data_IF_809225280705
#
_entry.id   IF_809225280705
#
_cell.length_a   1.000
_cell.length_b   1.000
_cell.length_c   1.000
_cell.angle_alpha   90.00
_cell.angle_beta   90.00
_cell.angle_gamma   90.00
#
_symmetry.space_group_name_H-M   'P 1'
#
loop_
_entity.id
_entity.type
_entity.pdbx_description
1 polymer ?
#
# COMPACT_ATOMS: atom_id res chain seq x y z
N UNK A 1 -19.45 18.53 -31.67
CA UNK A 1 -18.75 18.56 -30.56
C UNK A 1 -19.14 18.23 -29.24
N UNK A 2 -18.73 17.22 -28.96
CA UNK A 2 -19.72 16.53 -26.94
C UNK A 2 -18.89 17.56 -25.79
N UNK A 3 -19.90 17.96 -25.22
CA UNK A 3 -19.43 18.83 -23.90
C UNK A 3 -18.61 18.10 -22.97
N UNK A 4 -17.31 18.97 -22.73
CA UNK A 4 -16.21 17.92 -21.62
C UNK A 4 -17.00 17.47 -20.69
N UNK A 5 -18.27 17.93 -19.77
CA UNK A 5 -18.93 18.12 -18.71
C UNK A 5 -19.72 16.27 -19.18
N UNK A 6 -20.58 16.15 -20.03
CA UNK A 6 -21.21 15.06 -20.59
C UNK A 6 -20.08 13.94 -20.47
N UNK A 7 -19.21 14.18 -21.44
CA UNK A 7 -18.32 13.06 -21.41
C UNK A 7 -17.52 12.89 -19.75
N UNK A 8 -17.08 13.59 -18.55
CA UNK A 8 -16.28 13.03 -17.48
C UNK A 8 -18.09 12.51 -16.65
N UNK A 9 -19.13 12.84 -17.22
CA UNK A 9 -20.00 12.39 -16.16
C UNK A 9 -20.21 10.81 -16.85
N UNK A 10 -20.71 10.43 -17.94
CA UNK A 10 -20.61 9.23 -18.29
C UNK A 10 -19.38 8.26 -17.85
N UNK A 11 -17.79 8.72 -18.17
CA UNK A 11 -16.50 8.06 -17.60
C UNK A 11 -17.08 7.71 -15.65
N UNK A 12 -17.32 9.25 -15.15
CA UNK A 12 -18.04 9.04 -13.80
C UNK A 12 -18.60 7.77 -13.44
N UNK A 13 -19.98 7.64 -14.85
CA UNK A 13 -20.80 6.42 -13.99
C UNK A 13 -20.47 4.85 -14.63
N UNK A 14 -19.54 4.72 -15.62
CA UNK A 14 -19.03 3.81 -15.67
C UNK A 14 -18.01 3.52 -14.67
N UNK A 15 -17.08 4.18 -14.52
CA UNK A 15 -16.41 3.73 -13.33
C UNK A 15 -17.40 3.54 -11.85
N UNK A 16 -18.32 3.89 -11.94
CA UNK A 16 -18.97 3.66 -10.44
C UNK A 16 -19.69 2.30 -10.83
N UNK A 17 -20.19 1.98 -12.19
CA UNK A 17 -20.45 0.29 -12.05
C UNK A 17 -20.33 -0.75 -12.58
N UNK A 18 -18.72 -0.21 -12.60
CA UNK A 18 -17.61 -1.28 -12.64
C UNK A 18 -17.25 -1.48 -10.83
N UNK A 19 -16.97 -0.45 -10.60
CA UNK A 19 -17.00 -0.65 -8.60
C UNK A 19 -18.14 -1.54 -8.36
N UNK A 20 -19.09 -1.29 -8.96
CA UNK A 20 -20.49 -2.01 -7.82
C UNK A 20 -20.23 -3.88 -8.75
N UNK A 21 -20.09 -3.77 -9.76
CA UNK A 21 -19.60 -5.18 -10.00
C UNK A 21 -18.57 -5.90 -9.73
N UNK A 22 -17.61 -5.15 -9.29
CA UNK A 22 -16.16 -5.30 -8.22
C UNK A 22 -16.66 -6.07 -7.13
N UNK A 23 -17.57 -5.42 -6.42
CA UNK A 23 -18.51 -5.80 -4.98
C UNK A 23 -18.85 -6.99 -5.40
N UNK A 24 -19.98 -6.97 -6.30
CA UNK A 24 -20.25 -7.94 -6.36
C UNK A 24 -19.77 -9.38 -6.78
N UNK A 25 -18.94 -9.27 -7.74
CA UNK A 25 -17.89 -10.01 -7.80
C UNK A 25 -16.74 -10.71 -6.32
N UNK A 26 -16.44 -9.86 -5.30
CA UNK A 26 -15.84 -9.97 -4.60
C UNK A 26 -17.03 -11.00 -3.43
N UNK A 27 -18.27 -10.76 -3.24
CA UNK A 27 -19.12 -11.12 -2.18
C UNK A 27 -19.47 -12.49 -2.57
N UNK A 28 -19.67 -12.52 -3.75
CA UNK A 28 -19.64 -13.82 -4.44
C UNK A 28 -18.53 -14.97 -4.39
N UNK A 29 -17.05 -14.59 -4.63
CA UNK A 29 -16.19 -15.13 -4.24
C UNK A 29 -16.00 -15.32 -2.67
N UNK A 30 -16.01 -14.65 -1.72
CA UNK A 30 -16.53 -14.71 -0.36
C UNK A 30 -17.54 -15.78 0.00
N UNK A 31 -18.69 -15.92 -0.38
CA UNK A 31 -19.37 -16.73 -0.43
C UNK A 31 -18.91 -18.40 -0.71
N UNK A 32 -18.18 -18.48 -2.21
CA UNK A 32 -17.76 -19.86 -2.21
C UNK A 32 -17.02 -20.07 -1.13
N UNK A 33 -15.88 -19.34 -0.76
CA UNK A 33 -14.80 -19.81 0.09
C UNK A 33 -15.14 -19.55 1.55
N UNK A 34 -16.27 -19.51 1.81
CA UNK A 34 -16.95 -19.84 2.73
C UNK A 34 -16.56 -18.96 4.82
N UNK A 35 -15.86 -17.68 4.15
CA UNK A 35 -15.18 -17.34 4.82
C UNK A 35 -16.51 -16.09 5.98
N UNK A 36 -16.01 -16.69 7.09
CA UNK A 36 -16.98 -15.99 8.06
C UNK A 36 -16.03 -14.54 8.29
N UNK A 37 -17.17 -13.81 7.83
CA UNK A 37 -15.95 -12.00 8.03
C UNK A 37 -16.66 -11.59 9.15
N UNK A 38 -17.35 -11.56 10.19
CA UNK A 38 -18.39 -10.87 11.20
C UNK A 38 -18.59 -9.52 10.85
N UNK A 39 -17.81 -8.49 11.92
CA UNK A 39 -17.66 -7.54 11.62
C UNK A 39 -17.50 -6.44 10.42
N UNK A 40 -16.21 -7.37 9.75
CA UNK A 40 -15.09 -6.94 9.32
C UNK A 40 -15.04 -6.64 7.53
N UNK A 41 -16.14 -7.64 7.09
CA UNK A 41 -16.86 -7.76 5.75
C UNK A 41 -17.08 -6.01 5.22
N UNK A 42 -17.83 -5.20 5.63
CA UNK A 42 -17.91 -3.86 5.42
C UNK A 42 -16.22 -3.35 5.28
N UNK A 43 -15.43 -3.72 6.42
CA UNK A 43 -14.20 -3.30 6.32
C UNK A 43 -13.17 -3.77 4.76
N UNK A 44 -13.46 -5.13 4.83
CA UNK A 44 -12.93 -5.51 3.81
C UNK A 44 -13.24 -4.95 2.59
N UNK A 45 -14.79 -4.77 2.03
CA UNK A 45 -15.11 -4.00 0.97
C UNK A 45 -14.30 -2.62 0.72
N UNK A 46 -14.48 -1.95 1.37
CA UNK A 46 -14.02 -0.50 1.63
C UNK A 46 -12.34 -0.82 1.38
N UNK A 47 -11.55 -1.56 1.75
CA UNK A 47 -10.53 -1.88 1.95
C UNK A 47 -10.11 -2.12 0.18
N UNK A 48 -10.69 -3.57 -0.27
CA UNK A 48 -10.77 -3.44 -1.81
C UNK A 48 -10.63 -2.48 -2.64
N UNK A 49 -11.77 -1.97 -2.25
CA UNK A 49 -12.33 -1.05 -2.93
C UNK A 49 -11.15 0.49 -3.32
N UNK A 50 -10.72 0.91 -2.08
CA UNK A 50 -9.39 2.04 -1.90
C UNK A 50 -8.00 1.25 -2.72
N UNK A 51 -8.25 -0.53 -2.82
CA UNK A 51 -6.95 -0.60 -3.71
C UNK A 51 -7.15 -0.70 -4.77
N UNK A 52 -8.12 -1.11 -4.97
CA UNK A 52 -8.49 -1.13 -6.79
C UNK A 52 -8.83 0.58 -7.73
N UNK A 53 -9.46 1.51 -6.73
CA UNK A 53 -9.68 2.73 -7.19
C UNK A 53 -7.75 3.52 -7.05
N UNK A 54 -6.68 2.75 -6.94
CA UNK A 54 -5.54 3.20 -6.51
C UNK A 54 -5.74 4.11 -5.01
N UNK A 55 -6.29 4.73 -4.46
CA UNK A 55 -7.10 5.27 -3.38
C UNK A 55 -5.49 5.31 -2.16
N UNK A 56 -4.97 3.99 -2.62
CA UNK A 56 -3.98 3.99 -1.21
C UNK A 56 -3.47 2.34 -2.21
N UNK A 57 -2.14 2.11 -2.64
CA UNK A 57 -1.34 1.15 -2.76
C UNK A 57 -1.03 0.16 -1.96
N UNK A 58 -1.42 0.12 -0.46
CA UNK A 58 -0.93 -0.96 0.19
C UNK A 58 -2.10 -0.95 2.01
N UNK A 59 -2.73 -1.85 2.14
CA UNK A 59 -3.53 -1.79 3.37
C UNK A 59 -3.18 -3.10 4.17
N UNK A 60 -2.80 -3.05 5.25
CA UNK A 60 -2.21 -3.55 6.35
C UNK A 60 -3.42 -4.58 6.92
N UNK A 61 -3.84 -6.10 7.14
CA UNK A 61 -4.78 -6.27 7.59
C UNK A 61 -4.62 -7.18 9.37
N UNK A 62 -5.56 -6.63 9.86
CA UNK A 62 -5.17 -6.88 11.43
C UNK A 62 -6.91 -7.38 12.23
N UNK A 63 -7.70 -8.08 10.94
CA UNK A 63 -9.13 -8.47 10.92
C UNK A 63 -8.74 -9.93 9.91
N UNK A 64 -10.27 -10.92 10.62
CA UNK A 64 -10.37 -12.04 9.47
C UNK A 64 -9.70 -13.25 9.92
N UNK A 65 -8.64 -13.50 10.72
CA UNK A 65 -8.29 -14.73 11.11
C UNK A 65 -6.90 -14.61 11.89
N UNK A 66 -6.38 -15.82 12.13
CA UNK A 66 -4.94 -16.05 12.37
C UNK A 66 -4.11 -16.58 10.94
N UNK A 67 -2.75 -16.13 11.28
CA UNK A 67 -1.81 -16.63 10.22
C UNK A 67 -1.30 -17.97 10.39
N UNK A 68 -1.45 -18.85 9.36
CA UNK A 68 -1.35 -19.05 8.11
C UNK A 68 -2.85 -18.65 7.47
N UNK A 69 -3.62 -19.23 8.36
CA UNK A 69 -5.05 -19.29 7.45
C UNK A 69 -5.63 -18.17 6.65
N UNK A 70 -5.28 -17.00 7.34
CA UNK A 70 -5.74 -15.83 6.71
C UNK A 70 -4.78 -15.36 5.85
N UNK A 71 -3.92 -15.45 5.51
CA UNK A 71 -3.24 -15.55 3.86
C UNK A 71 -3.72 -16.75 3.14
N UNK A 72 -3.77 -17.78 3.08
CA UNK A 72 -4.61 -18.88 2.21
C UNK A 72 -5.70 -18.22 1.68
N UNK A 73 -6.68 -17.85 2.83
CA UNK A 73 -8.14 -17.18 2.39
C UNK A 73 -7.80 -16.09 1.94
N UNK A 74 -6.99 -15.23 2.05
CA UNK A 74 -6.79 -14.05 1.04
C UNK A 74 -6.45 -14.41 -0.58
N UNK A 75 -5.16 -15.36 -0.34
CA UNK A 75 -4.78 -15.30 -1.53
C UNK A 75 -5.98 -16.38 -2.45
N UNK A 76 -6.97 -17.08 -1.78
CA UNK A 76 -7.97 -18.14 -2.07
C UNK A 76 -9.22 -16.95 -3.14
N UNK A 77 -9.22 -16.24 -1.89
CA UNK A 77 -10.00 -15.01 -2.51
C UNK A 77 -9.60 -14.41 -3.81
N UNK A 78 -8.81 -13.60 -3.49
CA UNK A 78 -8.14 -13.17 -4.93
C UNK A 78 -8.14 -13.51 -6.11
N UNK A 79 -7.50 -14.76 -5.84
CA UNK A 79 -7.61 -15.92 -7.14
C UNK A 79 -9.22 -16.35 -8.29
N UNK A 80 -10.13 -16.13 -7.03
CA UNK A 80 -11.37 -16.23 -7.30
C UNK A 80 -11.95 -15.12 -8.28
N UNK A 81 -11.47 -13.51 -7.62
CA UNK A 81 -11.79 -12.39 -7.85
C UNK A 81 -11.34 -12.22 -9.56
N UNK A 82 -10.04 -12.71 -9.51
CA UNK A 82 -9.17 -12.52 -10.59
C UNK A 82 -9.39 -12.93 -11.74
N UNK A 83 -10.34 -14.23 -11.38
CA UNK A 83 -10.37 -15.32 -12.73
C UNK A 83 -12.01 -14.32 -13.30
N UNK A 84 -12.70 -13.54 -12.47
CA UNK A 84 -13.88 -12.91 -12.74
C UNK A 84 -13.91 -11.85 -13.35
N UNK A 85 -12.89 -10.85 -12.56
CA UNK A 85 -13.23 -9.84 -13.07
C UNK A 85 -11.48 -8.92 -12.83
N UNK A 86 -11.21 -8.40 -14.41
CA UNK A 86 -9.69 -7.71 -14.20
C UNK A 86 -9.65 -6.33 -13.19
N UNK A 87 -10.53 -5.69 -13.02
CA UNK A 87 -9.86 -4.94 -11.80
C UNK A 87 -9.18 -5.22 -10.83
N UNK A 88 -9.30 -7.18 -10.57
CA UNK A 88 -8.77 -7.33 -9.41
C UNK A 88 -7.35 -8.23 -9.84
N UNK A 89 -6.62 -7.73 -11.32
CA UNK A 89 -5.61 -8.63 -12.17
C UNK A 89 -4.08 -8.08 -10.89
N UNK A 90 -4.37 -6.74 -10.36
CA UNK A 90 -2.82 -6.41 -9.93
C UNK A 90 -2.91 -6.09 -8.18
N UNK A 91 -3.82 -7.20 -7.71
CA UNK A 91 -3.92 -7.29 -6.08
C UNK A 91 -3.77 -8.89 -5.89
N UNK A 92 -2.23 -8.18 -4.68
CA UNK A 92 -1.71 -9.64 -4.20
C UNK A 92 -1.47 -9.59 -2.66
N UNK A 93 -1.72 -10.79 -2.22
CA UNK A 93 -1.72 -10.21 -0.72
C UNK A 93 0.60 -10.22 -0.52
N UNK A 94 1.06 -9.96 0.87
CA UNK A 94 1.88 -9.55 0.91
C UNK A 94 2.02 -9.60 2.43
N UNK A 95 3.25 -9.96 2.69
CA UNK A 95 3.95 -10.58 4.24
C UNK A 95 5.19 -10.06 4.17
N UNK A 96 5.30 -9.63 5.41
CA UNK A 96 6.49 -9.20 6.27
C UNK A 96 6.45 -9.20 7.78
N UNK A 97 7.55 -10.35 7.91
CA UNK A 97 7.26 -10.63 9.42
C UNK A 97 6.03 -11.61 9.70
N UNK A 98 5.28 -11.35 10.88
CA UNK A 98 3.74 -11.77 11.76
C UNK A 98 2.70 -10.56 10.52
N UNK A 99 3.36 -9.51 9.52
CA UNK A 99 2.48 -8.75 9.28
C UNK A 99 1.60 -9.43 7.84
N UNK A 100 0.47 -9.39 7.47
CA UNK A 100 0.11 -9.54 6.19
C UNK A 100 -0.88 -7.90 5.63
N UNK A 101 -0.58 -7.79 4.55
CA UNK A 101 -0.59 -6.68 3.43
C UNK A 101 -1.61 -7.53 2.27
N UNK A 102 -2.27 -5.98 2.23
CA UNK A 102 -3.17 -6.46 0.70
C UNK A 102 -2.19 -5.25 -0.12
N UNK A 103 -2.06 -5.80 -1.69
CA UNK A 103 -1.35 -4.56 -2.11
C UNK A 103 -2.05 -4.40 -3.33
N UNK A 104 -1.81 -2.99 -4.19
CA UNK A 104 -1.84 -3.00 -5.76
C UNK A 104 -0.69 -3.22 -6.69
N UNK A 105 -0.37 -4.22 -6.54
CA UNK A 105 1.24 -3.99 -7.68
C UNK A 105 1.65 -2.43 -8.27
N UNK A 106 0.95 -2.48 -9.19
CA UNK A 106 1.21 -0.94 -9.79
C UNK A 106 1.40 -0.16 -8.72
N UNK A 107 0.13 0.50 -8.24
CA UNK A 107 0.21 1.61 -7.47
C UNK A 107 1.31 1.63 -6.42
N UNK A 108 1.97 0.06 -5.53
CA UNK A 108 2.97 0.32 -4.91
C UNK A 108 4.12 0.46 -5.75
N UNK A 109 4.43 0.08 -6.70
CA UNK A 109 5.43 0.58 -7.60
C UNK A 109 5.93 1.74 -7.73
N UNK A 110 5.01 2.51 -8.63
CA UNK A 110 4.60 3.75 -8.33
C UNK A 110 4.60 4.52 -6.68
N UNK A 111 4.21 4.51 -5.50
CA UNK A 111 4.84 4.55 -4.66
C UNK A 111 6.24 4.71 -4.13
N UNK A 112 6.91 3.55 -4.40
CA UNK A 112 8.34 3.03 -4.45
C UNK A 112 8.87 3.97 -4.81
N UNK A 113 8.80 3.82 -6.33
CA UNK A 113 9.36 5.00 -7.07
C UNK A 113 9.49 6.62 -6.77
N UNK A 114 8.21 7.19 -6.52
CA UNK A 114 7.86 8.65 -6.25
C UNK A 114 8.58 8.45 -4.72
N UNK A 115 8.59 7.72 -3.58
CA UNK A 115 9.08 7.72 -2.65
C UNK A 115 10.76 8.11 -2.77
N UNK A 116 11.17 7.18 -3.37
CA UNK A 116 12.96 7.50 -3.66
C UNK A 116 13.13 8.18 -4.76
N UNK A 117 12.53 8.54 -5.76
CA UNK A 117 12.92 10.00 -6.02
C UNK A 117 12.79 11.25 -5.54
N UNK A 118 12.30 11.50 -4.37
CA UNK A 118 11.78 12.89 -3.51
C UNK A 118 10.70 13.43 -3.94
N UNK A 119 9.54 13.07 -5.39
CA UNK A 119 8.35 13.16 -5.55
C UNK A 119 7.66 13.51 -4.67
N UNK A 120 7.58 12.71 -3.42
CA UNK A 120 6.72 12.88 -1.81
C UNK A 120 8.06 12.83 -1.10
N UNK A 121 7.17 14.11 -0.34
CA UNK A 121 8.53 14.33 0.91
C UNK A 121 8.01 13.25 1.88
N UNK A 122 8.75 12.27 2.93
CA UNK A 122 8.23 11.86 4.03
C UNK A 122 8.91 13.00 5.22
N UNK A 123 8.20 12.55 6.05
CA UNK A 123 9.00 13.72 7.45
C UNK A 123 8.76 12.34 8.28
N UNK A 124 10.65 12.70 8.87
CA UNK A 124 10.79 11.72 9.97
C UNK A 124 10.59 12.00 11.59
N UNK A 125 9.86 11.54 12.23
CA UNK A 125 10.38 11.94 13.78
C UNK A 125 10.81 11.09 14.55
N UNK A 126 11.80 11.79 14.79
CA UNK A 126 12.64 10.43 16.12
C UNK A 126 11.59 10.69 17.22
N UNK A 127 11.47 9.46 17.62
CA UNK A 127 10.56 8.60 19.23
C UNK A 127 11.69 8.82 20.57
N UNK A 128 12.99 8.68 20.31
CA UNK A 128 13.51 8.20 21.08
C UNK A 128 13.93 9.63 22.00
N UNK A 129 13.51 10.68 21.53
CA UNK A 129 14.30 12.29 22.13
C UNK A 129 12.20 12.30 22.95
N UNK A 130 12.06 12.70 24.00
CA UNK A 130 10.79 13.63 24.87
C UNK A 130 11.32 15.07 24.70
N UNK A 131 10.48 15.80 24.23
CA UNK A 131 9.80 15.71 23.50
C UNK A 131 10.45 14.98 22.02
N UNK A 132 9.44 14.24 21.48
CA UNK A 132 9.45 13.28 19.69
C UNK A 132 9.99 14.90 18.87
N UNK A 133 11.33 14.62 18.36
CA UNK A 133 11.37 15.71 17.41
C UNK A 133 11.53 15.20 15.74
N UNK A 134 11.14 16.36 14.92
CA UNK A 134 11.76 16.11 13.11
C UNK A 134 12.96 15.65 13.14
N UNK A 135 13.61 14.74 12.62
CA UNK A 135 14.97 14.85 11.86
C UNK A 135 15.02 15.95 10.52
N UNK A 136 16.24 16.87 10.94
CA UNK A 136 16.16 17.68 9.60
C UNK A 136 17.23 17.17 9.15
N UNK A 137 17.98 16.35 8.76
CA UNK A 137 19.28 16.15 8.33
C UNK A 137 18.99 14.36 8.32
N UNK A 138 17.83 14.13 7.43
CA UNK A 138 17.69 12.90 7.27
C UNK A 138 18.75 12.03 6.26
N UNK A 139 19.55 12.60 5.35
CA UNK A 139 20.68 12.41 4.77
C UNK A 139 21.52 11.87 5.87
N UNK A 140 22.06 12.60 6.85
CA UNK A 140 22.79 11.86 7.75
C UNK A 140 22.43 10.84 8.92
N UNK A 141 21.11 10.77 8.80
CA UNK A 141 20.56 9.61 9.78
C UNK A 141 21.04 7.90 9.14
N UNK A 142 21.52 7.12 10.48
CA UNK A 142 21.84 5.64 9.45
C UNK A 142 20.63 5.27 9.27
N UNK A 143 19.29 5.45 10.09
CA UNK A 143 18.61 4.68 10.16
C UNK A 143 17.43 5.10 8.86
N UNK A 144 17.84 6.03 8.59
CA UNK A 144 17.27 6.59 7.07
C UNK A 144 17.42 6.03 6.42
N UNK A 145 19.04 6.08 6.14
CA UNK A 145 19.84 4.84 4.83
C UNK A 145 19.22 3.63 4.87
N UNK A 146 19.34 2.87 5.78
CA UNK A 146 18.53 1.73 6.26
C UNK A 146 17.32 1.67 5.54
N UNK A 147 16.64 2.61 5.85
CA UNK A 147 15.37 2.51 5.20
C UNK A 147 15.27 2.82 3.64
N UNK A 148 15.59 3.80 3.33
CA UNK A 148 16.22 4.21 1.84
C UNK A 148 16.67 2.71 0.92
N UNK A 149 17.30 2.23 2.09
CA UNK A 149 17.98 0.56 1.01
C UNK A 149 16.78 -0.50 0.97
N UNK A 150 15.93 -0.67 2.23
CA UNK A 150 14.93 -1.27 2.07
C UNK A 150 13.78 -0.87 0.82
N UNK A 151 13.44 0.40 0.66
CA UNK A 151 12.66 1.04 -0.47
C UNK A 151 13.33 0.91 -1.48
N UNK A 152 14.78 0.07 -2.32
CA UNK A 152 15.30 0.04 -2.72
C UNK A 152 14.64 -1.50 -3.02
N UNK A 153 15.04 -2.39 -1.83
CA UNK A 153 14.77 -3.69 -2.26
C UNK A 153 13.05 -4.29 -3.04
N UNK A 154 12.26 -3.48 -2.24
CA UNK A 154 11.19 -2.92 -2.71
C UNK A 154 10.56 -2.62 -4.42
N UNK A 155 11.53 -2.00 -4.85
CA UNK A 155 11.80 -1.66 -6.44
C UNK A 155 12.29 -2.52 -7.11
N UNK A 156 13.31 -3.51 -6.55
CA UNK A 156 13.24 -4.77 -7.15
C UNK A 156 12.38 -6.10 -7.22
N UNK A 157 11.32 -5.87 -6.19
CA UNK A 157 10.29 -7.06 -6.06
C UNK A 157 9.48 -6.01 -7.00
N UNK A 158 9.18 -5.28 -7.48
CA UNK A 158 7.72 -4.50 -7.88
C UNK A 158 8.41 -3.79 -8.98
N UNK A 159 8.75 -3.97 -10.25
CA UNK A 159 9.23 -3.34 -11.28
C UNK A 159 7.97 -2.40 -11.62
N UNK A 160 8.72 -1.63 -12.46
CA UNK A 160 7.56 -0.67 -13.57
C UNK A 160 8.29 -1.52 -14.49
N UNK A 161 6.80 -2.35 -15.00
CA UNK A 161 6.79 -2.70 -16.33
C UNK A 161 7.02 -1.40 -17.18
N UNK A 162 7.89 -1.42 -18.34
CA UNK A 162 8.43 -0.39 -19.14
C UNK A 162 7.20 -0.03 -19.64
N UNK A 163 6.71 1.04 -19.91
CA UNK A 163 5.52 1.48 -20.35
C UNK A 163 5.76 1.73 -21.88
N UNK A 164 5.18 0.77 -22.65
CA UNK A 164 5.34 0.57 -24.26
C UNK A 164 4.19 1.97 -24.76
N UNK A 165 5.39 2.56 -24.62
CA UNK A 165 5.23 4.07 -25.19
C UNK A 165 5.83 3.77 -26.56
N UNK A 166 5.03 3.21 -27.43
CA UNK A 166 5.13 2.98 -28.94
C UNK A 166 5.38 4.36 -29.50
N UNK A 167 7.13 4.66 -29.82
CA UNK A 167 7.54 5.24 -31.23
C UNK A 167 9.19 5.14 -31.24
N UNK A 168 9.96 4.08 -32.19
CA UNK A 168 11.07 5.01 -32.80
C UNK A 168 12.53 5.24 -31.60
N UNK A 169 13.74 4.21 -32.37
CA UNK A 169 14.37 4.50 -32.70
C UNK A 169 15.67 3.90 -32.57
N UNK A 170 15.50 3.05 -34.17
CA UNK A 170 16.35 1.70 -34.63
C UNK A 170 17.47 2.51 -34.94
N UNK A 171 18.72 1.81 -33.86
CA UNK A 171 20.01 1.74 -34.81
C UNK A 171 20.81 0.27 -34.14
N UNK A 172 20.91 -0.59 -34.87
CA UNK A 172 22.19 -1.83 -34.39
C UNK A 172 23.31 -1.42 -34.81
N UNK A 173 24.15 -1.84 -33.85
CA UNK A 173 25.35 -3.23 -34.40
C UNK A 173 26.15 -2.85 -32.92
N UNK A 174 26.72 -4.12 -32.55
CA UNK A 174 27.28 -5.05 -31.02
C UNK A 174 28.72 -4.25 -31.19
N UNK A 175 28.99 -3.60 -29.72
CA UNK A 175 30.18 -5.14 -29.50
C UNK A 175 30.96 -5.02 -28.15
N UNK A 176 30.79 -6.38 -27.24
CA UNK A 176 32.29 -6.89 -26.42
C UNK A 176 32.56 -6.13 -25.52
N UNK A 177 31.77 -6.97 -24.30
CA UNK A 177 32.49 -7.75 -22.74
C UNK A 177 33.08 -6.75 -21.88
N UNK A 178 32.26 -7.22 -20.45
CA UNK A 178 32.55 -6.62 -19.24
C UNK A 178 31.86 -6.84 -18.31
N UNK A 179 31.60 -7.95 -16.99
CA UNK A 179 31.15 -7.86 -15.70
C UNK A 179 29.46 -8.16 -15.98
N UNK A 180 29.05 -8.95 -15.85
CA UNK A 180 27.83 -9.63 -15.59
C UNK A 180 28.01 -9.02 -13.90
N UNK A 181 26.79 -8.38 -13.22
CA UNK A 181 26.43 -8.48 -12.08
C UNK A 181 26.37 -9.15 -11.41
N UNK A 182 26.55 -9.26 -9.78
CA UNK A 182 26.30 -10.86 -9.38
C UNK A 182 24.56 -10.76 -9.51
N UNK A 183 24.41 -12.01 -10.14
CA UNK A 183 22.80 -12.23 -10.36
C UNK A 183 22.21 -12.43 -8.49
N UNK A 184 22.16 -12.42 -7.99
CA UNK A 184 21.62 -12.59 -6.58
C UNK A 184 20.02 -12.72 -6.76
N UNK A 185 19.95 -13.93 -6.07
CA UNK A 185 18.48 -14.55 -6.85
C UNK A 185 17.66 -14.13 -6.05
N UNK A 186 16.98 -12.58 -6.41
CA UNK A 186 15.86 -12.15 -6.18
C UNK A 186 15.16 -11.34 -7.14
N UNK A 187 14.76 -12.50 -8.34
CA UNK A 187 14.06 -12.34 -9.15
C UNK A 187 12.85 -13.68 -8.94
N UNK A 188 11.44 -13.09 -8.03
CA UNK A 188 11.09 -13.70 -7.47
C UNK A 188 10.30 -14.70 -8.82
N UNK A 189 10.95 -15.91 -8.90
CA UNK A 189 9.88 -16.99 -10.00
C UNK A 189 8.49 -16.99 -9.16
N UNK A 190 8.24 -16.34 -10.06
CA UNK A 190 6.58 -15.87 -10.00
C UNK A 190 5.46 -17.53 -9.91
N UNK A 191 5.99 -17.92 -8.90
CA UNK A 191 5.55 -19.41 -8.73
C UNK A 191 4.84 -19.06 -6.66
N UNK A 192 4.48 -18.33 -6.48
CA UNK A 192 4.17 -17.98 -4.80
C UNK A 192 2.34 -17.74 -5.12
N UNK A 193 1.75 -17.96 -4.28
CA UNK A 193 0.73 -17.25 -4.52
C UNK A 193 0.09 -15.87 -3.51
N UNK A 194 1.56 -16.05 -3.12
CA UNK A 194 1.95 -14.33 -2.09
C UNK A 194 3.23 -13.76 -2.43
N UNK A 195 3.23 -12.83 -1.63
CA UNK A 195 4.68 -11.86 -1.96
C UNK A 195 5.20 -12.10 -0.31
N UNK A 196 6.50 -12.65 -0.15
CA UNK A 196 6.97 -12.46 1.05
C UNK A 196 8.50 -11.82 0.99
N UNK A 197 7.87 -10.71 1.67
CA UNK A 197 9.26 -10.03 1.65
C UNK A 197 9.74 -9.29 3.28
N UNK A 198 9.71 -10.87 4.17
CA UNK A 198 10.51 -10.76 5.22
C UNK A 198 11.75 -10.58 5.89
N UNK A 199 12.80 -11.26 4.48
CA UNK A 199 14.10 -11.02 4.10
C UNK A 199 14.33 -9.26 4.30
N UNK A 200 13.58 -8.45 4.21
CA UNK A 200 13.65 -7.40 4.07
C UNK A 200 13.90 -6.40 5.50
N UNK A 201 13.60 -7.08 6.50
CA UNK A 201 13.66 -6.47 7.73
C UNK A 201 15.11 -7.57 8.23
N UNK A 202 15.50 -8.52 8.13
CA UNK A 202 16.34 -9.33 8.46
C UNK A 202 17.82 -8.05 8.59
N UNK A 203 18.63 -8.22 9.72
CA UNK A 203 20.06 -7.37 9.52
C UNK A 203 19.64 -5.76 9.49
N UNK A 204 17.97 -5.29 9.73
CA UNK A 204 18.06 -3.83 9.45
C UNK A 204 17.86 -3.35 11.10
N UNK A 205 17.96 -2.06 11.54
CA UNK A 205 17.46 -1.23 12.76
C UNK A 205 15.88 -0.57 12.61
N UNK A 206 16.00 -0.70 11.08
CA UNK A 206 14.26 -0.39 10.83
C UNK A 206 13.10 -0.91 11.83
N UNK A 207 12.35 -0.63 12.29
CA UNK A 207 10.97 -1.42 13.15
C UNK A 207 10.56 -1.37 11.92
N UNK A 208 9.05 -2.18 12.57
CA UNK A 208 7.72 -2.32 11.79
C UNK A 208 7.26 -0.80 11.76
N UNK A 209 7.18 -0.23 12.57
CA UNK A 209 6.42 0.79 12.83
C UNK A 209 6.77 1.81 11.77
N UNK A 210 8.33 2.09 11.55
CA UNK A 210 8.61 2.80 10.41
C UNK A 210 8.77 2.08 9.15
N UNK A 211 8.52 0.84 8.86
CA UNK A 211 8.26 0.59 7.39
C UNK A 211 7.14 0.51 7.25
N UNK A 212 5.78 0.38 8.15
CA UNK A 212 4.33 0.84 8.25
C UNK A 212 3.54 2.16 7.85
N UNK A 213 4.27 2.52 8.78
CA UNK A 213 4.71 4.44 8.09
C UNK A 213 4.78 4.92 6.88
N UNK A 214 6.15 4.30 6.19
CA UNK A 214 6.20 4.79 4.66
C UNK A 214 5.67 3.63 4.03
N UNK A 215 5.30 2.60 4.26
CA UNK A 215 4.49 1.57 2.90
C UNK A 215 2.84 1.43 3.20
N UNK A 216 2.11 2.28 4.15
CA UNK A 216 0.90 2.55 4.73
C UNK A 216 0.64 4.32 3.93
N UNK A 217 1.74 4.85 3.42
CA UNK A 217 2.05 5.95 2.56
C UNK A 217 1.34 6.94 3.69
N UNK A 218 1.60 7.21 5.02
CA UNK A 218 1.90 8.25 5.72
C UNK A 218 2.47 8.96 5.57
N UNK A 219 2.59 10.50 5.55
CA UNK A 219 3.51 11.54 5.37
C UNK A 219 4.05 11.88 6.44
N UNK A 220 3.90 11.20 7.69
CA UNK A 220 5.07 11.41 8.61
C UNK A 220 5.14 9.94 9.06
N UNK A 221 6.85 9.29 9.59
CA UNK A 221 7.15 8.37 9.60
C UNK A 221 7.84 8.15 10.82
N UNK A 222 7.48 7.76 12.15
CA UNK A 222 7.91 7.62 13.04
C UNK A 222 9.39 6.83 13.24
N UNK A 223 10.51 7.19 13.66
CA UNK A 223 11.86 6.70 13.81
C UNK A 223 12.56 6.36 15.66
N UNK A 224 13.09 5.18 15.02
CA UNK A 224 13.18 4.55 16.94
C UNK A 224 14.23 3.23 16.07
N UNK A 225 15.46 2.91 16.93
CA UNK A 225 15.87 1.68 16.87
C UNK A 225 15.17 0.36 17.60
N UNK A 226 15.29 -0.82 17.46
CA UNK A 226 14.54 -1.77 18.38
C UNK A 226 15.03 -2.03 19.48
N UNK A 227 16.13 -1.77 20.25
CA UNK A 227 16.15 -1.90 21.36
C UNK A 227 15.80 -0.66 22.21
N UNK A 228 15.14 0.22 21.50
CA UNK A 228 14.99 1.68 22.57
C UNK A 228 12.80 2.03 21.81
N UNK A 229 12.43 0.18 21.35
CA UNK A 229 11.08 0.41 21.18
C UNK A 229 10.43 0.47 22.24
N UNK A 230 10.89 0.38 23.94
CA UNK A 230 10.00 0.93 24.89
C UNK A 230 10.34 1.96 25.21
N UNK A 231 10.99 2.66 25.63
CA UNK A 231 11.28 4.33 25.21
C UNK A 231 10.45 4.87 24.25
N UNK A 232 10.29 4.67 22.79
CA UNK A 232 9.60 5.14 22.16
C UNK A 232 8.06 5.00 22.41
N UNK A 233 7.67 3.94 22.49
CA UNK A 233 6.33 3.72 23.16
C UNK A 233 5.85 4.63 24.37
N UNK A 234 6.83 4.71 25.09
CA UNK A 234 6.66 5.81 26.75
C UNK A 234 6.53 7.14 25.73
N UNK A 235 7.09 7.48 24.96
CA UNK A 235 7.33 8.76 24.55
C UNK A 235 5.98 9.05 23.94
N UNK A 236 5.59 8.49 23.01
CA UNK A 236 4.17 8.74 22.37
C UNK A 236 2.72 8.67 23.46
N UNK A 237 2.98 7.36 23.91
CA UNK A 237 1.32 7.09 25.18
C UNK A 237 1.31 7.52 26.07
N UNK A 238 2.71 8.26 26.73
CA UNK A 238 2.66 9.32 28.27
C UNK A 238 1.94 10.60 27.83
N UNK A 239 1.68 10.97 26.93
CA UNK A 239 1.13 12.17 26.23
C UNK A 239 -0.32 12.60 26.33
N UNK A 240 -0.62 13.88 26.37
CA UNK A 240 -2.14 14.18 26.23
C UNK A 240 -2.12 13.75 24.68
N UNK A 241 -3.33 13.28 23.59
CA UNK A 241 -3.75 13.68 22.63
C UNK A 241 -4.74 14.72 22.46
N UNK A 242 -4.22 15.32 21.03
CA UNK A 242 -4.98 16.36 20.97
C UNK A 242 -5.89 16.00 19.38
N UNK A 243 -6.94 15.44 19.88
CA UNK A 243 -7.93 14.93 18.50
C UNK A 243 -8.50 16.19 17.75
N UNK A 244 -7.90 16.27 16.67
CA UNK A 244 -8.65 17.10 15.68
C UNK A 244 -9.91 16.34 14.77
N UNK A 245 -10.78 17.00 14.15
CA UNK A 245 -11.35 16.29 13.22
C UNK A 245 -12.12 17.35 12.41
N UNK A 246 -11.08 16.94 10.68
CA UNK A 246 -10.94 16.95 9.72
C UNK A 246 -12.61 17.01 8.94
N UNK A 247 -13.44 17.82 8.42
CA UNK A 247 -14.89 17.64 7.74
C UNK A 247 -14.58 17.89 6.18
N UNK A 248 -14.63 17.60 5.25
CA UNK A 248 -14.94 17.89 3.91
C UNK A 248 -15.99 17.60 3.15
N UNK A 249 -16.69 19.23 2.93
CA UNK A 249 -18.21 19.06 1.91
C UNK A 249 -17.82 19.26 0.75
N UNK A 250 -18.39 18.80 -0.26
CA UNK A 250 -18.78 18.99 -1.39
C UNK A 250 -19.41 20.23 -1.68
N UNK A 251 -19.30 20.84 -2.63
CA UNK A 251 -20.18 22.02 -3.04
C UNK A 251 -21.14 21.72 -3.70
N UNK A 252 -22.09 20.78 -2.83
CA UNK A 252 -23.70 20.29 -2.99
C UNK A 252 -24.73 20.89 -1.83
N UNK A 253 -25.79 22.15 -2.15
CA UNK A 253 -26.62 21.90 -0.68
C UNK A 253 -27.17 20.90 0.13
N UNK A 254 -27.10 21.09 1.64
CA UNK A 254 -26.37 19.86 2.39
C UNK A 254 -27.94 19.57 2.55
N UNK A 255 -28.20 18.24 2.01
CA UNK A 255 -29.48 17.62 2.38
C UNK A 255 -29.55 16.97 3.60
N UNK A 256 -30.72 16.93 4.79
CA UNK A 256 -30.56 16.97 5.87
C UNK A 256 -30.41 15.87 6.65
N UNK A 257 -30.44 14.90 5.30
CA UNK A 257 -30.54 13.27 5.55
C UNK A 257 -28.64 13.13 5.98
N UNK A 258 -27.64 13.67 5.05
CA UNK A 258 -26.37 13.72 5.47
C UNK A 258 -25.95 13.97 6.96
N UNK A 259 -26.62 14.88 7.71
CA UNK A 259 -26.22 15.59 8.76
C UNK A 259 -26.54 14.40 9.96
N UNK A 260 -27.61 13.96 9.67
CA UNK A 260 -27.96 12.78 10.47
C UNK A 260 -27.23 11.49 10.72
N UNK A 261 -26.61 11.33 9.55
CA UNK A 261 -26.05 9.89 9.08
C UNK A 261 -24.61 10.00 10.27
N UNK A 262 -23.87 11.60 9.77
CA UNK A 262 -22.35 12.02 10.46
C UNK A 262 -22.42 12.12 12.10
N UNK A 263 -23.58 12.29 12.84
CA UNK A 263 -24.25 12.68 14.18
C UNK A 263 -24.30 10.71 14.82
N UNK A 264 -24.58 10.06 14.11
CA UNK A 264 -24.75 8.70 14.49
C UNK A 264 -23.92 7.87 15.08
N UNK A 265 -22.14 8.01 14.32
CA UNK A 265 -21.08 7.32 14.19
C UNK A 265 -20.03 8.01 15.29
#
# INVERSE_FOLDING_TARGET
MADPREEKEKQFLTEVAELDEALRVLNSSLSQIKWRLKYARRRLETDILALCTGMRPVIMIDYGGKMPELQERFCALLKLCQKDLPIFEHLRVMVIEEMIYLVHTRALADHVRSSLNSERQLLFVDLEQDPPKMITEAEKSPLVMQLISIQKLFSLSFPLGERKDDASSSHSIDNMVGAKPPRNELIPSQSSDFIDLSSCMQNTQVTLPTLNGWLLSYPVVYMFIKEHAVKAVRNISSKYLHIYRISVCRNGTPNKESELEELLR
#
